data_IF_528503217204
#
_entry.id   IF_528503217204
#
_cell.length_a   1.000
_cell.length_b   1.000
_cell.length_c   1.000
_cell.angle_alpha   90.00
_cell.angle_beta   90.00
_cell.angle_gamma   90.00
#
_symmetry.space_group_name_H-M   'P 1'
#
loop_
_entity.id
_entity.type
_entity.pdbx_description
1 polymer ?
#
# COMPACT_ATOMS: atom_id res chain seq x y z
N UNK A 1 -14.60 6.65 -13.59
CA UNK A 1 -14.32 7.66 -12.15
C UNK A 1 -14.35 7.12 -10.96
N UNK A 2 -15.35 5.92 -10.84
CA UNK A 2 -15.19 5.19 -9.26
C UNK A 2 -13.74 4.14 -9.24
N UNK A 3 -13.23 3.87 -10.39
CA UNK A 3 -11.89 3.08 -10.15
C UNK A 3 -10.85 4.40 -10.03
N UNK A 4 -10.53 5.48 -10.30
CA UNK A 4 -9.80 6.37 -10.13
C UNK A 4 -9.76 6.71 -8.59
N UNK A 5 -11.01 7.07 -8.13
CA UNK A 5 -10.99 7.26 -7.10
C UNK A 5 -10.88 6.00 -5.65
N UNK A 6 -11.28 5.30 -6.41
CA UNK A 6 -11.24 3.71 -5.59
C UNK A 6 -10.14 2.95 -5.37
N UNK A 7 -9.66 2.51 -6.54
CA UNK A 7 -8.76 1.76 -6.93
C UNK A 7 -7.33 2.32 -6.91
N UNK A 8 -7.59 3.57 -7.71
CA UNK A 8 -6.25 4.27 -7.15
C UNK A 8 -5.75 5.19 -6.38
N UNK A 9 -6.76 6.05 -5.90
CA UNK A 9 -6.51 7.30 -5.11
C UNK A 9 -6.85 6.36 -3.76
N UNK A 10 -7.68 5.67 -2.84
CA UNK A 10 -7.98 4.93 -2.01
C UNK A 10 -7.10 3.46 -1.56
N UNK A 11 -6.97 2.83 -3.22
CA UNK A 11 -6.03 1.59 -2.87
C UNK A 11 -4.82 2.58 -2.61
N UNK A 12 -4.20 3.46 -3.28
CA UNK A 12 -2.99 4.08 -2.66
C UNK A 12 -2.59 4.66 -1.07
N UNK A 13 -4.14 5.11 -1.09
CA UNK A 13 -4.01 5.74 0.66
C UNK A 13 -3.63 4.13 1.17
N UNK A 14 -4.46 3.12 0.98
CA UNK A 14 -4.01 1.84 2.06
C UNK A 14 -2.80 0.93 1.59
N UNK A 15 -1.98 1.50 0.64
CA UNK A 15 -0.89 1.01 0.12
C UNK A 15 0.18 1.65 0.92
N UNK A 16 0.43 3.10 1.33
CA UNK A 16 0.79 3.97 2.44
C UNK A 16 0.38 3.17 3.83
N UNK A 17 -0.81 3.12 4.18
CA UNK A 17 -1.14 2.94 5.31
C UNK A 17 -1.01 1.26 6.03
N UNK A 18 -0.93 0.03 5.27
CA UNK A 18 -1.22 -1.10 5.94
C UNK A 18 0.08 -1.82 4.61
N UNK A 19 -0.10 -1.67 3.40
CA UNK A 19 0.95 -2.51 2.48
C UNK A 19 -0.16 -4.08 2.37
N UNK A 20 1.40 -5.00 2.06
CA UNK A 20 1.39 -5.86 2.01
C UNK A 20 0.00 -6.56 1.35
N UNK A 21 -0.21 -5.66 0.10
CA UNK A 21 -1.24 -6.52 -0.68
C UNK A 21 -2.72 -5.95 -0.12
N UNK A 22 -3.00 -5.49 1.22
CA UNK A 22 -4.33 -5.35 1.67
C UNK A 22 -4.91 -4.18 0.61
N UNK A 23 -4.46 -3.93 0.14
CA UNK A 23 -5.02 -2.60 -0.81
C UNK A 23 -5.71 -3.22 -2.18
N UNK A 24 -5.13 -4.22 -2.38
CA UNK A 24 -5.83 -4.97 -3.70
C UNK A 24 -7.07 -5.75 -3.01
N UNK A 25 -6.97 -6.37 -2.23
CA UNK A 25 -8.54 -6.98 -1.16
C UNK A 25 -9.58 -6.26 -1.24
N UNK A 26 -8.89 -5.27 -0.39
CA UNK A 26 -10.23 -3.86 -0.16
C UNK A 26 -10.99 -3.54 -1.24
N UNK A 27 -9.56 -2.76 -2.16
CA UNK A 27 -10.45 -2.14 -3.05
C UNK A 27 -11.06 -3.00 -4.60
N UNK A 28 -10.99 -4.09 -4.60
CA UNK A 28 -11.17 -5.79 -5.22
C UNK A 28 -12.46 -6.04 -4.52
N UNK A 29 -12.62 -5.89 -3.16
CA UNK A 29 -14.28 -6.43 -2.78
C UNK A 29 -14.98 -4.87 -2.91
N UNK A 30 -14.36 -3.78 -2.91
CA UNK A 30 -14.98 -2.71 -2.87
C UNK A 30 -15.93 -2.63 -4.48
N UNK A 31 -15.12 -2.90 -5.92
CA UNK A 31 -15.28 -2.64 -7.22
C UNK A 31 -16.33 -3.74 -7.31
N UNK A 32 -16.09 -5.33 -6.39
CA UNK A 32 -16.85 -6.06 -6.59
C UNK A 32 -18.48 -5.94 -6.57
N UNK A 33 -18.26 -5.16 -5.20
CA UNK A 33 -19.82 -5.16 -4.60
C UNK A 33 -20.10 -3.83 -5.05
N UNK A 34 -19.58 -2.89 -6.12
CA UNK A 34 -20.00 -1.71 -7.22
C UNK A 34 -20.84 -3.11 -8.63
N UNK A 35 -20.55 -4.07 -8.85
CA UNK A 35 -21.29 -5.09 -9.70
C UNK A 35 -20.04 -5.20 -10.76
N UNK A 36 -18.65 -4.74 -10.47
CA UNK A 36 -17.61 -5.29 -11.08
C UNK A 36 -17.82 -7.18 -11.01
N UNK A 37 -17.03 -7.81 -11.94
CA UNK A 37 -17.00 -9.07 -11.78
C UNK A 37 -15.28 -9.62 -11.18
N UNK A 38 -15.31 -10.35 -10.14
CA UNK A 38 -14.04 -10.69 -9.33
C UNK A 38 -13.13 -10.49 -10.07
N UNK A 39 -12.83 -11.08 -11.17
CA UNK A 39 -11.39 -11.41 -11.67
C UNK A 39 -11.43 -9.97 -12.57
N UNK A 40 -12.17 -9.07 -12.95
CA UNK A 40 -11.82 -7.63 -13.41
C UNK A 40 -11.31 -7.49 -12.34
N UNK A 41 -12.20 -6.93 -11.31
CA UNK A 41 -12.30 -6.35 -10.05
C UNK A 41 -10.16 -6.76 -9.46
N UNK A 42 -10.09 -7.88 -9.63
CA UNK A 42 -8.79 -8.27 -8.83
C UNK A 42 -7.85 -7.83 -10.05
N UNK A 43 -7.70 -8.05 -10.76
CA UNK A 43 -7.15 -7.47 -12.24
C UNK A 43 -7.08 -5.79 -12.15
N UNK A 44 -7.46 -4.90 -12.00
CA UNK A 44 -7.57 -3.54 -11.55
C UNK A 44 -7.39 -2.76 -11.03
N UNK A 45 -7.67 -3.47 -9.62
CA UNK A 45 -6.93 -3.16 -8.60
C UNK A 45 -5.37 -3.66 -7.98
N UNK A 46 -5.18 -4.66 -9.37
CA UNK A 46 -3.38 -5.28 -9.19
C UNK A 46 -2.61 -4.13 -9.81
N UNK A 47 -3.35 -3.56 -11.04
CA UNK A 47 -2.95 -2.78 -11.74
C UNK A 47 -2.84 -1.37 -10.98
N UNK A 48 -3.56 -0.99 -10.40
CA UNK A 48 -3.67 0.43 -9.71
C UNK A 48 -3.03 0.37 -9.16
N UNK A 49 -2.61 -0.32 -7.98
CA UNK A 49 -1.81 -0.76 -7.05
C UNK A 49 -0.07 -0.65 -7.65
N UNK A 50 0.44 -0.81 -8.89
CA UNK A 50 1.59 -0.67 -9.21
C UNK A 50 2.30 0.25 -8.65
N UNK A 51 1.94 1.64 -8.86
CA UNK A 51 2.52 2.84 -9.01
C UNK A 51 2.93 3.05 -6.54
N UNK A 52 2.08 2.84 -5.99
CA UNK A 52 2.21 3.08 -4.63
C UNK A 52 3.50 2.36 -3.70
N UNK A 53 3.59 0.48 -4.35
CA UNK A 53 4.17 0.03 -4.15
C UNK A 53 5.54 -0.10 -3.59
N UNK A 54 6.43 0.56 -4.04
CA UNK A 54 7.45 1.06 -3.78
C UNK A 54 7.93 2.15 -2.57
N UNK A 55 6.83 2.53 -1.81
CA UNK A 55 7.13 3.04 -0.58
C UNK A 55 6.14 2.36 0.47
N UNK A 56 5.33 1.69 -0.01
CA UNK A 56 4.56 0.92 0.71
C UNK A 56 3.90 1.59 2.21
N UNK A 57 3.97 0.35 2.90
CA UNK A 57 3.51 0.24 4.69
C UNK A 57 4.45 1.17 5.22
N UNK A 58 4.45 2.84 5.46
CA UNK A 58 5.11 3.79 6.17
C UNK A 58 6.08 3.75 5.54
N UNK A 59 7.11 3.70 4.51
CA UNK A 59 8.11 3.18 3.58
C UNK A 59 9.00 1.90 3.69
N UNK A 60 8.31 1.40 4.87
CA UNK A 60 8.91 -0.06 5.42
C UNK A 60 10.01 -0.68 4.05
N UNK A 61 9.56 -0.80 2.56
CA UNK A 61 10.63 -1.33 1.61
C UNK A 61 11.40 -0.30 1.75
N UNK A 62 11.74 0.94 1.38
CA UNK A 62 12.90 1.91 1.39
C UNK A 62 13.85 1.68 2.51
N UNK A 63 12.80 1.86 3.80
CA UNK A 63 13.85 1.56 5.00
C UNK A 63 14.57 0.07 5.09
N UNK A 64 13.55 -0.93 4.90
CA UNK A 64 14.53 -2.50 4.86
C UNK A 64 15.74 -1.98 4.14
N UNK A 65 15.31 -1.65 2.85
CA UNK A 65 16.32 -1.66 1.67
C UNK A 65 18.13 -1.07 2.18
N UNK A 66 17.31 0.74 2.73
CA UNK A 66 18.38 1.16 3.28
C UNK A 66 18.92 0.68 4.79
N UNK A 67 18.39 -0.35 5.81
CA UNK A 67 19.07 -1.13 6.76
C UNK A 67 19.90 -2.37 6.07
N UNK A 68 20.29 -2.77 4.83
CA UNK A 68 20.49 -3.86 4.04
C UNK A 68 21.76 -3.24 3.71
N UNK A 69 21.86 -2.02 3.02
CA UNK A 69 22.72 -1.46 2.28
C UNK A 69 23.60 -0.81 3.11
N UNK A 70 23.37 0.13 3.71
CA UNK A 70 24.57 0.49 5.22
C UNK A 70 25.70 1.68 4.23
N UNK A 71 24.97 2.14 3.45
CA UNK A 71 25.42 3.09 2.66
C UNK A 71 26.23 4.13 2.92
N UNK A 72 25.90 4.75 4.43
CA UNK A 72 26.78 5.79 5.17
C UNK A 72 26.74 5.50 6.39
N UNK A 73 26.31 4.57 7.37
CA UNK A 73 26.24 3.97 8.32
C UNK A 73 25.52 4.57 9.54
N UNK A 74 24.43 5.53 8.77
CA UNK A 74 23.35 6.58 9.49
C UNK A 74 22.02 5.69 8.49
N UNK A 75 21.21 4.57 9.19
CA UNK A 75 20.07 4.43 8.21
C UNK A 75 19.04 4.96 8.07
N UNK A 76 18.96 6.33 8.66
CA UNK A 76 17.68 7.02 8.37
C UNK A 76 17.94 8.20 7.25
N UNK A 77 19.11 8.61 7.15
CA UNK A 77 20.43 9.38 6.14
C UNK A 77 20.11 8.25 4.44
N UNK A 78 20.62 7.02 5.33
CA UNK A 78 20.23 6.18 3.74
C UNK A 78 18.45 5.99 3.53
N UNK A 79 17.92 6.29 4.21
CA UNK A 79 16.62 5.83 3.84
C UNK A 79 16.00 6.98 3.03
N UNK A 80 16.30 8.14 3.31
CA UNK A 80 16.05 9.36 2.62
C UNK A 80 16.59 9.63 1.40
N UNK A 81 17.91 8.90 1.25
CA UNK A 81 18.20 9.27 -0.07
C UNK A 81 17.94 8.43 -0.76
N UNK A 82 17.94 7.03 -0.61
CA UNK A 82 17.35 5.96 -1.27
C UNK A 82 15.83 6.84 -1.75
N UNK A 83 15.11 7.16 -0.99
CA UNK A 83 13.95 7.48 -0.52
C UNK A 83 13.54 8.39 -1.62
N UNK A 84 14.63 9.69 -1.73
CA UNK A 84 14.86 10.56 -3.10
C UNK A 84 14.78 10.26 -4.00
N UNK A 85 15.66 8.83 -3.76
CA UNK A 85 16.31 8.36 -5.68
C UNK A 85 14.81 7.68 -6.43
N UNK A 86 14.55 7.50 -5.55
CA UNK A 86 12.77 6.30 -6.27
C UNK A 86 11.98 7.52 -6.08
N UNK A 87 11.85 8.48 -5.36
CA UNK A 87 10.48 9.37 -5.59
C UNK A 87 10.82 10.44 -6.62
N UNK A 88 12.24 10.48 -6.87
CA UNK A 88 12.35 10.85 -8.82
C UNK A 88 12.38 10.34 -9.88
N UNK A 89 12.26 9.24 -9.87
CA UNK A 89 12.46 8.07 -11.05
C UNK A 89 10.69 7.65 -11.18
N UNK A 90 9.85 7.19 -9.72
CA UNK A 90 8.78 6.86 -9.91
C UNK A 90 7.43 7.46 -10.29
N UNK A 91 7.31 9.18 -10.13
CA UNK A 91 6.40 9.58 -10.75
C UNK A 91 6.25 9.56 -11.98
N UNK A 92 7.31 9.81 -12.55
CA UNK A 92 6.83 9.39 -14.14
C UNK A 92 5.78 7.77 -14.68
N UNK A 93 6.36 6.98 -13.52
CA UNK A 93 5.18 5.89 -13.63
C UNK A 93 4.04 5.89 -12.87
N UNK A 94 4.14 6.42 -12.01
CA UNK A 94 3.00 6.80 -11.28
C UNK A 94 1.57 7.53 -11.77
N UNK A 95 2.35 8.97 -12.63
CA UNK A 95 1.15 9.42 -14.10
C UNK A 95 0.82 8.55 -14.55
N UNK A 96 1.19 7.47 -15.65
CA UNK A 96 1.02 6.49 -16.53
C UNK A 96 -0.11 5.47 -16.03
N UNK A 97 0.58 5.38 -14.75
CA UNK A 97 -0.71 4.07 -14.00
C UNK A 97 -2.33 4.41 -14.13
N UNK A 98 -2.40 5.50 -13.84
CA UNK A 98 -4.30 6.06 -14.27
C UNK A 98 -4.54 5.47 -15.33
N UNK A 99 -3.27 6.09 -16.75
CA UNK A 99 -4.06 6.16 -17.63
C UNK A 99 -3.94 4.50 -18.24
N UNK A 100 -3.20 3.88 -17.79
CA UNK A 100 -3.05 2.44 -18.00
C UNK A 100 -4.20 2.03 -17.33
N UNK A 101 -4.57 2.37 -16.03
CA UNK A 101 -5.77 1.80 -15.55
C UNK A 101 -7.07 1.76 -16.29
N UNK A 102 -7.62 2.85 -16.63
CA UNK A 102 -8.34 3.02 -17.48
C UNK A 102 -8.44 2.51 -18.18
N UNK A 103 -7.29 2.75 -19.58
CA UNK A 103 -7.48 1.90 -20.82
C UNK A 103 -7.47 0.52 -20.45
N UNK A 104 -7.52 -0.08 -19.55
CA UNK A 104 -7.47 -1.79 -19.68
C UNK A 104 -8.79 -1.80 -19.73
N UNK A 105 -10.07 -0.90 -18.71
CA UNK A 105 -11.12 -1.15 -18.70
C UNK A 105 -12.12 -0.33 -19.72
N UNK A 106 -11.17 0.83 -20.16
CA UNK A 106 -12.05 1.45 -21.04
C UNK A 106 -12.23 1.51 -22.76
N UNK A 107 -10.55 1.13 -22.85
CA UNK A 107 -9.70 1.29 -23.72
C UNK A 107 -9.57 2.66 -24.40
N UNK A 108 -8.86 2.34 -25.29
CA UNK A 108 -8.35 3.93 -25.57
C UNK A 108 -8.70 5.46 -25.89
N UNK A 109 -9.90 5.06 -26.89
CA UNK A 109 -11.41 5.51 -26.63
C UNK A 109 -12.12 5.98 -25.54
N UNK A 110 -12.03 5.65 -24.58
CA UNK A 110 -12.62 5.59 -23.12
C UNK A 110 -11.69 6.54 -22.19
N UNK A 111 -10.24 6.07 -22.29
CA UNK A 111 -9.01 6.98 -21.59
C UNK A 111 -9.59 8.45 -22.51
N UNK A 112 -9.08 8.52 -23.61
CA UNK A 112 -9.17 9.51 -24.63
C UNK A 112 -10.60 10.36 -23.99
N UNK A 113 -11.36 10.09 -23.40
CA UNK A 113 -13.52 11.20 -22.76
C UNK A 113 -12.59 11.53 -21.89
N UNK A 114 -11.72 11.13 -20.80
CA UNK A 114 -11.91 11.72 -19.60
C UNK A 114 -10.14 11.65 -18.96
N UNK A 115 -9.37 11.60 -20.15
CA UNK A 115 -7.58 12.05 -19.94
C UNK A 115 -7.64 13.33 -18.64
N UNK A 116 -8.61 14.36 -18.78
CA UNK A 116 -7.80 15.75 -17.78
C UNK A 116 -8.45 15.13 -16.54
N UNK A 117 -9.59 14.61 -16.31
CA UNK A 117 -9.49 13.40 -14.53
C UNK A 117 -8.40 12.37 -14.70
N UNK A 118 -8.05 11.82 -15.39
CA UNK A 118 -6.75 10.82 -15.04
C UNK A 118 -5.68 11.59 -14.88
N UNK A 119 -5.19 12.87 -15.56
CA UNK A 119 -4.07 13.73 -15.28
C UNK A 119 -4.42 14.20 -13.92
N UNK A 120 -5.02 14.98 -13.91
CA UNK A 120 -5.12 15.34 -12.65
C UNK A 120 -5.21 14.40 -11.26
N UNK A 121 -5.64 13.42 -11.35
CA UNK A 121 -5.66 11.72 -10.31
C UNK A 121 -4.18 12.01 -10.42
N UNK A 122 -3.52 11.12 -11.22
CA UNK A 122 -2.33 10.48 -11.61
C UNK A 122 -0.94 11.69 -11.15
N UNK A 123 -1.17 13.48 -11.74
CA UNK A 123 -0.32 14.54 -11.46
C UNK A 123 -0.20 14.70 -9.91
N UNK A 124 -1.49 15.16 -9.66
CA UNK A 124 -1.42 15.65 -8.07
C UNK A 124 -0.34 14.39 -7.41
N UNK A 125 -1.16 12.95 -7.72
CA UNK A 125 -0.19 11.73 -7.24
C UNK A 125 1.33 12.26 -7.00
N UNK A 126 1.83 11.61 -8.47
CA UNK A 126 2.90 12.03 -8.79
C UNK A 126 4.13 12.76 -8.27
N UNK A 127 3.29 14.32 -8.61
CA UNK A 127 3.64 15.90 -7.74
C UNK A 127 3.90 15.57 -6.19
N UNK A 128 2.87 14.97 -5.28
CA UNK A 128 2.76 15.11 -4.15
C UNK A 128 4.01 13.68 -3.45
N UNK A 129 4.00 12.73 -4.61
CA UNK A 129 5.06 11.68 -4.03
C UNK A 129 6.45 11.92 -4.40
N UNK A 130 7.34 12.90 -5.22
CA UNK A 130 7.70 13.72 -5.46
C UNK A 130 8.17 14.62 -4.59
N UNK A 131 7.43 15.13 -4.10
CA UNK A 131 7.66 16.57 -2.86
C UNK A 131 7.74 15.83 -1.90
N UNK A 132 6.73 14.57 -1.25
CA UNK A 132 7.05 14.46 0.57
C UNK A 132 8.62 13.25 0.20
N UNK A 133 8.75 12.27 -1.08
CA UNK A 133 10.10 11.80 -0.99
C UNK A 133 11.59 12.23 -0.98
N UNK A 134 11.45 13.96 -1.57
CA UNK A 134 12.38 14.55 -1.70
C UNK A 134 12.67 15.36 -0.05
N UNK A 135 11.75 16.10 0.21
CA UNK A 135 11.87 16.79 0.95
C UNK A 135 11.62 16.65 2.53
N UNK A 136 10.46 15.23 2.82
CA UNK A 136 10.29 14.71 4.08
C UNK A 136 10.50 13.47 4.03
N UNK A 137 11.19 12.37 3.29
CA UNK A 137 11.29 11.23 3.50
C UNK A 137 10.49 10.00 2.84
N UNK A 138 10.38 8.87 3.01
CA UNK A 138 9.93 7.59 2.46
C UNK A 138 8.71 7.80 3.39
N UNK A 139 8.34 7.61 4.18
CA UNK A 139 7.51 7.49 5.24
C UNK A 139 5.95 7.42 5.14
N UNK A 140 5.81 8.66 4.48
CA UNK A 140 3.99 9.30 4.24
C UNK A 140 4.06 9.36 2.87
N UNK A 141 4.89 9.22 1.85
CA UNK A 141 4.80 9.40 0.61
C UNK A 141 3.31 8.98 -0.40
N UNK A 142 2.94 7.83 0.11
CA UNK A 142 1.85 7.18 -0.45
C UNK A 142 0.33 8.02 0.07
N UNK A 143 0.53 7.60 1.50
CA UNK A 143 -0.85 8.28 2.14
C UNK A 143 -0.67 9.68 1.77
N UNK A 144 0.07 10.61 1.88
CA UNK A 144 -0.22 11.70 1.56
C UNK A 144 -0.37 12.28 0.22
N UNK A 145 0.38 11.41 -0.90
CA UNK A 145 0.11 11.66 -2.33
C UNK A 145 -1.19 11.46 -3.01
N UNK A 146 -1.94 10.01 -2.17
CA UNK A 146 -3.21 9.25 -2.18
C UNK A 146 -4.48 10.82 -1.73
N UNK A 147 -3.91 10.89 -0.42
CA UNK A 147 -4.73 12.28 0.14
C UNK A 147 -5.37 13.61 -1.11
N UNK A 148 -3.88 14.18 -0.97
CA UNK A 148 -4.21 15.07 -1.80
C UNK A 148 -4.75 15.17 -3.39
N UNK A 149 -4.52 13.88 -4.42
CA UNK A 149 -4.78 13.08 -5.15
C UNK A 149 -6.56 12.98 -5.07
N UNK A 150 -6.62 12.66 -4.13
CA UNK A 150 -8.14 12.58 -4.19
C UNK A 150 -9.33 13.54 -4.24
N UNK A 151 -8.63 14.54 -3.04
CA UNK A 151 -9.10 15.90 -2.82
C UNK A 151 -9.12 16.83 -4.31
N UNK A 152 -7.93 16.97 -5.22
CA UNK A 152 -7.71 16.96 -6.03
C UNK A 152 -8.93 16.91 -7.46
N UNK A 153 -8.90 15.08 -7.58
CA UNK A 153 -9.84 14.66 -8.25
C UNK A 153 -11.17 15.39 -7.64
N UNK A 154 -11.79 14.67 -6.71
CA UNK A 154 -13.00 15.30 -6.14
C UNK A 154 -13.50 16.70 -6.45
N UNK A 155 -12.67 18.05 -5.77
CA UNK A 155 -12.39 19.42 -6.18
C UNK A 155 -12.67 19.40 -7.66
N UNK A 156 -11.74 18.88 -9.23
CA UNK A 156 -11.73 18.65 -10.04
C UNK A 156 -13.37 18.54 -10.73
N UNK A 157 -13.74 17.18 -10.77
CA UNK A 157 -15.31 16.85 -10.33
C UNK A 157 -16.12 17.96 -10.26
N UNK A 158 -15.96 18.96 -9.24
CA UNK A 158 -16.88 19.57 -9.17
C UNK A 158 -17.64 20.42 -10.56
N UNK A 159 -16.61 21.05 -10.85
CA UNK A 159 -16.00 21.91 -11.94
C UNK A 159 -16.18 21.49 -13.17
N UNK A 160 -15.87 20.12 -13.79
CA UNK A 160 -15.38 19.12 -14.74
C UNK A 160 -16.40 17.91 -14.51
N UNK A 161 -17.29 17.51 -16.03
CA UNK A 161 -18.06 16.69 -15.74
C UNK A 161 -17.80 15.71 -17.45
N UNK A 162 -17.68 14.43 -17.34
CA UNK A 162 -17.85 13.67 -18.77
C UNK A 162 -18.56 13.91 -19.41
N UNK A 163 -18.14 14.22 -21.19
CA UNK A 163 -19.58 14.25 -22.03
C UNK A 163 -20.16 12.85 -22.30
N UNK A 164 -19.85 11.69 -21.68
CA UNK A 164 -20.26 10.46 -21.59
C UNK A 164 -20.24 9.88 -20.46
N UNK A 165 -21.26 9.45 -19.58
CA UNK A 165 -21.42 9.17 -18.57
C UNK A 165 -21.77 7.48 -18.56
N UNK A 166 -20.47 6.63 -17.91
CA UNK A 166 -20.65 4.99 -18.24
C UNK A 166 -21.03 4.79 -16.86
N UNK A 167 -22.41 4.19 -16.92
CA UNK A 167 -23.09 3.61 -15.84
C UNK A 167 -23.26 1.73 -15.72
N UNK A 168 -22.62 1.48 -16.68
CA UNK A 168 -21.88 -0.58 -16.65
C UNK A 168 -20.25 -0.15 -16.16
N UNK A 169 -20.41 -1.34 -14.92
CA UNK A 169 -19.30 -2.05 -14.55
C UNK A 169 -18.78 -3.18 -15.44
N UNK A 170 -20.16 -3.37 -16.33
CA UNK A 170 -18.83 -4.48 -17.39
C UNK A 170 -17.45 -4.28 -18.09
N UNK A 171 -16.31 -4.95 -18.24
CA UNK A 171 -15.58 -5.21 -19.07
C UNK A 171 -15.61 -5.05 -20.99
N UNK A 172 -15.43 -4.16 -21.59
CA UNK A 172 -15.87 -3.84 -23.11
C UNK A 172 -15.16 -5.18 -23.43
N UNK A 173 -15.80 -5.83 -24.51
CA UNK A 173 -15.22 -7.28 -25.12
C UNK A 173 -15.03 -8.52 -24.55
N UNK A 174 -15.95 -8.84 -23.28
CA UNK A 174 -15.65 -10.44 -22.93
C UNK A 174 -17.59 -10.41 -23.22
N UNK A 175 -18.12 -11.58 -23.82
CA UNK A 175 -19.14 -12.13 -23.77
C UNK A 175 -19.72 -12.74 -23.05
N UNK A 176 -19.07 -13.46 -21.80
CA UNK A 176 -19.13 -14.03 -20.33
C UNK A 176 -19.54 -12.95 -19.45
N UNK A 177 -19.72 -11.44 -19.57
CA UNK A 177 -20.17 -10.76 -18.88
C UNK A 177 -21.28 -10.81 -18.93
N UNK A 178 -22.09 -12.04 -18.79
CA UNK A 178 -23.53 -11.71 -17.84
C UNK A 178 -23.34 -10.63 -16.57
N UNK A 179 -24.38 -10.22 -16.27
CA UNK A 179 -24.58 -9.37 -14.69
C UNK A 179 -25.01 -10.58 -14.28
N UNK A 180 -23.59 -11.72 -14.24
CA UNK A 180 -23.43 -12.55 -13.06
C UNK A 180 -24.23 -12.51 -11.81
N UNK A 181 -25.17 -12.73 -11.26
CA UNK A 181 -26.11 -12.50 -10.13
C UNK A 181 -24.77 -13.48 -9.15
N UNK A 182 -23.75 -13.27 -9.20
CA UNK A 182 -22.67 -13.73 -8.20
C UNK A 182 -23.36 -13.08 -6.53
N UNK A 183 -23.34 -13.70 -5.99
CA UNK A 183 -24.15 -13.60 -4.72
C UNK A 183 -22.88 -12.71 -4.24
N UNK A 184 -23.16 -11.23 -3.88
CA UNK A 184 -22.27 -10.01 -3.57
C UNK A 184 -21.30 -11.10 -2.50
N UNK A 185 -20.10 -10.89 -2.93
CA UNK A 185 -19.06 -11.66 -2.19
C UNK A 185 -19.23 -10.96 -1.00
N UNK A 186 -18.84 -11.79 0.24
CA UNK A 186 -18.83 -11.90 1.57
C UNK A 186 -17.96 -10.99 1.82
N UNK A 187 -17.88 -9.85 2.00
CA UNK A 187 -16.77 -8.66 2.39
C UNK A 187 -16.05 -9.28 3.63
N UNK A 188 -14.83 -8.99 3.04
CA UNK A 188 -13.42 -9.18 3.57
C UNK A 188 -13.48 -8.29 4.65
N UNK A 189 -14.42 -8.82 5.64
CA UNK A 189 -14.56 -7.86 7.10
C UNK A 189 -15.94 -7.08 7.38
N UNK A 190 -16.05 -7.42 8.38
CA UNK A 190 -17.54 -7.49 9.44
C UNK A 190 -18.35 -5.87 8.95
N UNK A 191 -17.97 -5.11 8.20
CA UNK A 191 -18.44 -4.11 7.84
C UNK A 191 -19.05 -3.68 6.52
N UNK A 192 -19.68 -4.86 5.43
CA UNK A 192 -20.73 -4.69 4.77
C UNK A 192 -22.06 -5.00 5.60
N UNK A 193 -23.06 -4.13 5.23
CA UNK A 193 -24.20 -4.55 4.64
C UNK A 193 -24.37 -4.96 3.69
N UNK A 194 -25.28 -6.06 3.66
CA UNK A 194 -25.55 -6.70 2.17
C UNK A 194 -25.76 -5.92 1.41
N UNK A 195 -25.16 -6.24 0.09
CA UNK A 195 -25.76 -5.25 -0.85
C UNK A 195 -27.24 -5.27 -1.27
N UNK A 196 -28.32 -5.91 -0.66
CA UNK A 196 -29.68 -6.36 -0.92
C UNK A 196 -30.73 -5.03 -0.30
N UNK A 197 -29.86 -4.63 0.49
CA UNK A 197 -30.80 -3.44 1.33
C UNK A 197 -30.47 -2.05 0.92
N UNK A 198 -29.64 -1.93 0.09
CA UNK A 198 -29.99 -0.56 -0.69
C UNK A 198 -30.10 -0.18 -2.30
N UNK A 199 -30.50 -1.55 -2.90
CA UNK A 199 -31.13 -1.18 -3.81
C UNK A 199 -32.70 -0.26 -4.38
N UNK A 200 -32.43 0.82 -4.73
CA UNK A 200 -33.63 1.50 -5.03
C UNK A 200 -33.94 2.42 -3.94
N UNK A 201 -33.17 3.22 -2.83
CA UNK A 201 -32.84 4.38 -2.08
C UNK A 201 -32.13 5.12 -2.54
N UNK A 202 -32.72 6.56 -2.84
CA UNK A 202 -31.67 7.81 -3.23
C UNK A 202 -32.07 7.92 -2.10
N UNK A 203 -30.45 7.84 -1.12
CA UNK A 203 -30.11 8.09 0.04
C UNK A 203 -29.64 9.70 -0.29
N UNK A 204 -30.80 10.58 0.58
CA UNK A 204 -30.68 11.95 0.30
C UNK A 204 -29.17 12.29 1.74
N UNK A 205 -27.86 11.96 1.05
CA UNK A 205 -27.35 12.43 1.93
C UNK A 205 -27.15 13.14 3.13
N UNK A 206 -27.21 13.40 4.04
CA UNK A 206 -26.87 14.18 5.09
C UNK A 206 -25.92 14.30 5.30
N UNK A 207 -25.11 16.33 5.34
CA UNK A 207 -23.51 15.99 5.27
C UNK A 207 -22.42 15.30 6.70
N UNK A 208 -23.98 15.05 7.64
CA UNK A 208 -23.22 14.53 8.81
C UNK A 208 -23.32 12.93 8.29
N UNK A 209 -23.75 12.50 7.71
CA UNK A 209 -23.86 10.94 7.36
C UNK A 209 -22.46 10.31 6.66
N UNK A 210 -22.25 11.32 5.14
CA UNK A 210 -20.93 11.81 4.95
C UNK A 210 -19.71 11.89 5.85
N UNK A 211 -19.71 12.74 6.56
CA UNK A 211 -18.36 12.58 7.31
C UNK A 211 -18.59 11.80 8.51
N UNK A 212 -19.39 10.96 9.02
CA UNK A 212 -19.61 9.89 9.77
C UNK A 212 -19.06 8.75 9.04
N UNK A 213 -19.18 8.77 7.98
CA UNK A 213 -18.59 7.41 6.89
C UNK A 213 -16.95 7.78 6.70
N UNK A 214 -16.42 9.07 6.80
CA UNK A 214 -15.02 9.36 6.73
C UNK A 214 -14.37 9.15 8.55
N UNK A 215 -15.28 9.03 9.39
CA UNK A 215 -14.87 8.75 10.50
C UNK A 215 -13.41 7.77 10.89
N UNK A 216 -13.75 6.43 10.49
CA UNK A 216 -12.56 5.23 10.38
C UNK A 216 -11.30 5.69 9.64
N UNK A 217 -11.72 6.21 8.65
CA UNK A 217 -10.11 6.81 8.18
C UNK A 217 -9.62 7.85 8.60
N UNK A 218 -10.03 8.45 9.09
CA UNK A 218 -9.85 10.11 9.86
C UNK A 218 -8.56 9.84 10.87
N UNK A 219 -9.47 8.49 11.74
CA UNK A 219 -8.90 7.83 12.77
C UNK A 219 -7.61 6.98 12.18
N UNK A 220 -7.78 6.07 11.35
CA UNK A 220 -6.41 5.44 10.82
C UNK A 220 -5.49 6.07 10.24
N UNK A 221 -6.11 7.56 9.63
CA UNK A 221 -4.35 8.47 9.61
C UNK A 221 -3.83 8.96 10.02
N UNK A 222 -4.96 9.47 11.48
CA UNK A 222 -4.00 10.09 12.66
C UNK A 222 -3.19 9.05 13.61
N UNK A 223 -3.54 7.82 13.31
CA UNK A 223 -2.61 6.76 13.95
C UNK A 223 -1.55 6.31 13.34
N UNK A 224 -1.56 6.31 11.67
CA UNK A 224 -0.74 5.76 10.93
C UNK A 224 0.61 7.16 10.96
N UNK A 225 -0.05 8.51 11.02
CA UNK A 225 0.56 9.57 10.87
C UNK A 225 1.64 9.57 12.41
N UNK A 226 0.99 9.66 13.33
CA UNK A 226 1.63 9.02 14.64
C UNK A 226 2.49 8.26 14.80
N UNK A 227 2.46 6.94 14.44
CA UNK A 227 3.37 5.62 14.72
C UNK A 227 4.54 5.67 13.71
N UNK A 228 4.05 6.54 12.10
CA UNK A 228 4.82 6.87 11.14
C UNK A 228 6.08 7.24 11.95
N UNK A 229 6.10 8.51 12.90
CA UNK A 229 7.02 9.10 13.06
C UNK A 229 8.33 9.21 14.13
N UNK A 230 9.39 9.84 13.70
CA UNK A 230 10.57 8.99 14.14
C UNK A 230 10.60 9.84 15.75
N UNK A 231 9.89 10.66 16.26
CA UNK A 231 9.86 11.21 17.22
C UNK A 231 8.97 10.34 18.34
N UNK A 232 7.72 9.85 17.86
CA UNK A 232 7.16 8.73 18.23
C UNK A 232 7.45 7.41 19.01
N UNK A 233 8.57 6.90 17.56
CA UNK A 233 9.65 5.82 18.27
C UNK A 233 10.53 6.13 18.83
N UNK A 234 11.20 7.27 18.79
CA UNK A 234 12.15 7.43 19.59
C UNK A 234 11.89 7.35 21.24
N UNK A 235 10.19 8.05 21.33
CA UNK A 235 9.90 8.06 22.63
C UNK A 235 9.40 7.18 23.67
N UNK A 236 9.21 6.11 22.30
CA UNK A 236 7.97 4.50 23.09
C UNK A 236 9.43 3.75 23.15
N UNK A 237 10.16 3.59 21.95
CA UNK A 237 11.42 2.28 22.16
C UNK A 237 12.16 2.17 23.24
N UNK A 238 12.48 3.17 23.98
CA UNK A 238 13.38 3.23 25.22
C UNK A 238 12.17 2.31 26.29
N UNK A 239 10.55 2.83 26.22
CA UNK A 239 9.89 1.89 27.47
C UNK A 239 9.64 0.14 26.96
N UNK A 240 9.70 -0.19 25.35
CA UNK A 240 9.65 -1.61 25.70
C UNK A 240 10.15 -2.24 24.17
N UNK A 241 11.47 -1.78 24.13
CA UNK A 241 12.29 -2.66 22.62
C UNK A 241 13.24 -3.90 23.02
N UNK A 242 12.92 -4.79 23.73
CA UNK A 242 13.83 -5.60 24.14
C UNK A 242 14.12 -6.38 22.64
N UNK A 243 15.50 -6.62 22.75
CA UNK A 243 16.69 -7.13 21.75
C UNK A 243 17.00 -8.56 21.99
N UNK A 244 16.81 -9.72 21.19
CA UNK A 244 17.37 -10.73 21.76
C UNK A 244 18.89 -10.75 20.64
N UNK A 245 19.78 -11.20 20.66
CA UNK A 245 21.03 -12.04 19.68
C UNK A 245 20.80 -13.32 19.08
N UNK A 246 20.01 -13.66 18.13
CA UNK A 246 20.20 -15.07 17.58
C UNK A 246 21.19 -15.90 18.19
N UNK A 247 21.21 -16.73 18.93
CA UNK A 247 22.41 -18.07 19.16
C UNK A 247 22.32 -18.05 18.33
N UNK A 248 24.18 -19.02 17.93
CA UNK A 248 24.61 -19.48 16.96
C UNK A 248 24.76 -19.16 15.29
N UNK A 249 24.29 -18.03 15.66
CA UNK A 249 24.61 -16.61 14.27
C UNK A 249 25.19 -15.66 14.42
N UNK A 250 24.66 -14.83 15.61
CA UNK A 250 25.15 -13.48 15.93
C UNK A 250 26.78 -13.22 15.53
N UNK A 251 26.90 -12.50 14.90
CA UNK A 251 28.61 -12.25 14.96
C UNK A 251 29.23 -13.66 14.31
N UNK A 252 28.73 -14.74 13.82
CA UNK A 252 29.25 -15.60 12.99
C UNK A 252 29.58 -15.56 11.81
N UNK A 253 28.78 -14.42 11.09
CA UNK A 253 28.99 -14.59 9.25
C UNK A 253 29.74 -13.17 9.85
N UNK A 254 30.69 -12.92 8.23
CA UNK A 254 31.87 -11.69 8.57
C UNK A 254 31.33 -11.85 6.97
N UNK A 255 31.16 -10.36 6.56
CA UNK A 255 30.95 -9.53 5.15
C UNK A 255 32.21 -8.89 4.51
N UNK A 256 32.91 -9.61 3.77
CA UNK A 256 34.24 -8.99 3.28
C UNK A 256 34.23 -7.70 1.81
N UNK A 257 35.51 -7.10 1.26
CA UNK A 257 35.02 -6.66 0.31
C UNK A 257 35.18 -7.60 -0.80
N UNK A 258 34.28 -7.30 -2.05
CA UNK A 258 34.01 -6.43 -2.38
C UNK A 258 32.00 -5.90 -1.72
N UNK A 259 31.75 -6.43 -0.92
CA UNK A 259 30.21 -6.82 -0.45
C UNK A 259 30.40 -5.23 0.35
N UNK A 260 31.03 -5.33 1.36
CA UNK A 260 31.43 -4.24 2.52
C UNK A 260 32.52 -3.48 2.20
N UNK A 261 33.10 -1.92 2.59
CA UNK A 261 33.91 -1.41 1.74
C UNK A 261 35.63 -2.22 2.97
N UNK A 262 35.08 -2.28 4.16
CA UNK A 262 35.84 -2.73 5.13
C UNK A 262 35.26 -4.28 5.87
N UNK A 263 35.87 -5.30 6.17
CA UNK A 263 35.64 -6.79 6.63
C UNK A 263 35.05 -6.47 8.26
N UNK A 264 33.89 -6.15 8.39
CA UNK A 264 33.10 -6.56 9.57
C UNK A 264 32.03 -7.64 9.93
N UNK A 265 31.95 -8.15 11.03
CA UNK A 265 31.07 -9.25 11.58
C UNK A 265 29.42 -8.70 11.07
N UNK A 266 28.70 -9.77 11.06
CA UNK A 266 27.40 -9.23 10.35
C UNK A 266 26.65 -9.74 11.76
N UNK A 267 26.02 -8.64 12.48
CA UNK A 267 24.83 -9.06 13.25
C UNK A 267 24.18 -9.44 13.03
N UNK A 268 23.30 -10.79 14.43
CA UNK A 268 21.73 -11.29 13.87
C UNK A 268 21.15 -11.06 15.39
N UNK A 269 20.32 -9.83 15.40
CA UNK A 269 19.99 -9.85 16.77
C UNK A 269 18.46 -9.44 16.15
N UNK A 270 17.29 -10.15 16.27
CA UNK A 270 15.72 -9.95 16.49
C UNK A 270 15.61 -8.73 17.46
N UNK A 271 14.99 -7.63 17.19
CA UNK A 271 14.35 -6.44 17.84
C UNK A 271 12.70 -6.70 17.92
N UNK A 272 12.24 -6.80 19.43
CA UNK A 272 11.07 -6.93 19.23
C UNK A 272 10.33 -5.65 19.86
N UNK A 273 9.88 -4.62 19.20
CA UNK A 273 9.72 -3.20 18.96
C UNK A 273 7.99 -3.12 18.85
N UNK A 274 7.56 -3.83 19.42
CA UNK A 274 5.81 -4.26 19.17
C UNK A 274 4.99 -2.76 19.48
N UNK A 275 5.71 -1.83 20.10
CA UNK A 275 4.31 -0.70 21.02
C UNK A 275 4.60 -0.02 19.72
N UNK A 276 6.04 -0.02 18.61
CA UNK A 276 5.96 1.24 17.18
C UNK A 276 6.12 0.71 15.89
N UNK A 277 5.35 -0.36 15.89
CA UNK A 277 5.16 -1.61 14.73
C UNK A 277 4.02 -0.55 14.39
N UNK A 278 3.81 -0.27 13.14
CA UNK A 278 2.79 0.26 12.24
C UNK A 278 1.38 -1.00 12.46
N UNK A 279 2.00 -1.92 12.58
CA UNK A 279 0.52 -3.11 12.54
C UNK A 279 0.11 -2.65 14.08
N UNK A 280 0.30 -2.25 14.96
CA UNK A 280 0.21 -1.63 16.49
C UNK A 280 -0.79 -0.48 16.18
N UNK A 281 -0.20 0.57 15.46
CA UNK A 281 -1.25 1.88 15.44
C UNK A 281 -2.35 1.20 14.57
N UNK A 282 -2.30 0.78 13.54
CA UNK A 282 -3.37 0.11 13.08
C UNK A 282 -4.51 -0.25 14.07
N UNK A 283 -4.20 -1.40 14.44
CA UNK A 283 -4.97 -2.30 15.36
C UNK A 283 -5.94 -1.02 16.25
N UNK A 284 -4.67 -0.63 17.35
CA UNK A 284 -5.64 0.63 17.94
C UNK A 284 -6.94 1.42 17.28
N UNK A 285 -6.16 2.14 15.92
CA UNK A 285 -6.71 2.74 15.05
C UNK A 285 -8.51 1.95 14.89
N UNK A 286 -8.28 0.87 14.76
CA UNK A 286 -9.42 0.00 14.31
C UNK A 286 -10.31 -0.14 15.58
N UNK A 287 -9.64 -0.25 16.88
CA UNK A 287 -10.34 -0.33 18.03
C UNK A 287 -11.15 0.58 18.56
N UNK A 288 -10.35 2.18 18.61
CA UNK A 288 -11.21 3.13 18.41
C UNK A 288 -11.59 3.43 17.44
N UNK A 289 -11.81 3.62 16.04
CA UNK A 289 -12.53 3.60 15.27
C UNK A 289 -14.04 2.86 15.45
N UNK A 290 -13.90 1.56 15.60
CA UNK A 290 -15.14 0.72 16.04
C UNK A 290 -15.73 1.29 17.49
N UNK A 291 -15.41 1.86 18.42
CA UNK A 291 -16.16 2.20 19.40
C UNK A 291 -16.16 3.41 19.53
N UNK A 292 -15.96 4.20 18.65
CA UNK A 292 -16.52 5.52 18.03
C UNK A 292 -17.90 5.20 17.04
N UNK A 293 -18.06 4.11 16.13
CA UNK A 293 -19.00 4.16 15.62
C UNK A 293 -19.96 3.11 15.99
N UNK A 294 -19.69 2.79 17.57
CA UNK A 294 -20.94 2.11 18.40
C UNK A 294 -20.74 0.63 17.84
N UNK A 295 -19.56 0.08 17.63
CA UNK A 295 -20.24 -1.30 17.51
C UNK A 295 -19.85 -2.27 18.63
N UNK A 296 -20.66 -3.29 18.70
CA UNK A 296 -20.00 -3.99 20.07
C UNK A 296 -18.51 -4.90 20.29
N UNK A 297 -17.96 -4.66 20.99
CA UNK A 297 -16.68 -5.26 21.66
C UNK A 297 -16.73 -6.97 21.01
N UNK A 298 -18.00 -7.57 21.14
CA UNK A 298 -18.01 -8.65 20.97
C UNK A 298 -17.72 -8.71 19.42
N UNK A 299 -18.61 -8.01 17.98
CA UNK A 299 -18.28 -8.02 16.93
C UNK A 299 -16.94 -7.66 16.28
N UNK A 300 -16.32 -6.47 17.20
CA UNK A 300 -14.87 -6.51 16.75
C UNK A 300 -14.09 -7.49 17.18
N UNK A 301 -14.18 -8.39 18.24
CA UNK A 301 -13.44 -9.26 17.95
C UNK A 301 -14.25 -10.92 17.04
N UNK A 302 -14.69 -11.01 16.86
CA UNK A 302 -15.67 -11.88 15.77
C UNK A 302 -14.94 -11.52 14.71
N UNK A 303 -14.83 -10.30 14.27
CA UNK A 303 -14.54 -9.41 13.06
C UNK A 303 -12.64 -9.59 12.48
N UNK A 304 -12.06 -9.61 13.73
CA UNK A 304 -10.91 -9.66 14.00
C UNK A 304 -10.23 -10.86 13.76
N UNK A 305 -11.11 -11.88 14.04
CA UNK A 305 -11.18 -13.88 13.75
C UNK A 305 -11.04 -14.25 12.92
N UNK A 306 -12.57 -13.46 11.93
CA UNK A 306 -13.29 -13.83 10.85
C UNK A 306 -12.18 -13.30 9.67
N UNK A 307 -11.05 -11.91 10.06
CA UNK A 307 -10.08 -11.38 9.18
C UNK A 307 -9.23 -12.45 9.04
N UNK A 308 -8.52 -12.90 10.20
CA UNK A 308 -7.60 -13.92 10.45
C UNK A 308 -7.70 -15.05 9.77
N UNK A 309 -8.70 -15.25 9.90
CA UNK A 309 -9.13 -16.94 9.64
C UNK A 309 -8.81 -16.51 7.46
N UNK A 310 -9.45 -16.04 7.09
CA UNK A 310 -9.08 -15.53 5.62
C UNK A 310 -7.66 -15.18 5.14
N UNK A 311 -7.06 -14.51 5.75
CA UNK A 311 -5.58 -14.00 5.75
C UNK A 311 -4.40 -14.87 5.93
N UNK A 312 -4.85 -15.94 6.98
CA UNK A 312 -4.04 -17.27 7.17
C UNK A 312 -3.20 -17.69 6.13
N UNK A 313 -3.34 -17.52 4.54
CA UNK A 313 -2.60 -18.37 3.74
C UNK A 313 -1.45 -17.49 3.40
N UNK A 314 -2.26 -15.66 3.00
CA UNK A 314 -1.37 -14.71 3.30
C UNK A 314 -0.12 -14.98 4.02
N UNK A 315 -0.81 -14.57 5.59
CA UNK A 315 0.58 -14.69 6.47
C UNK A 315 1.46 -15.72 6.54
N UNK A 316 0.99 -16.97 6.62
CA UNK A 316 2.21 -18.07 5.92
C UNK A 316 2.94 -17.41 5.19
N UNK A 317 2.63 -16.96 3.83
CA UNK A 317 3.14 -16.74 2.39
C UNK A 317 4.34 -15.84 2.84
N UNK A 318 3.80 -14.91 3.69
CA UNK A 318 4.80 -13.45 4.06
C UNK A 318 5.68 -13.69 4.72
N UNK A 319 5.10 -14.50 6.30
CA UNK A 319 6.26 -15.55 6.99
C UNK A 319 7.24 -16.37 6.10
N UNK A 320 6.84 -16.92 5.23
CA UNK A 320 7.43 -17.49 4.74
C UNK A 320 8.53 -17.13 3.54
N UNK A 321 7.94 -15.95 3.14
CA UNK A 321 8.88 -14.96 2.01
C UNK A 321 9.62 -14.23 2.85
N UNK A 322 9.68 -13.35 4.22
CA UNK A 322 10.71 -13.06 5.05
C UNK A 322 11.87 -14.49 5.80
N UNK A 323 11.53 -15.35 5.90
CA UNK A 323 12.03 -16.26 6.31
C UNK A 323 13.28 -16.75 5.44
N UNK A 324 13.01 -16.80 3.80
CA UNK A 324 13.51 -17.06 3.16
C UNK A 324 14.83 -16.02 2.69
N UNK A 325 13.93 -14.48 2.88
CA UNK A 325 14.88 -13.55 2.40
C UNK A 325 16.35 -13.43 3.47
N UNK A 326 15.66 -13.87 4.84
CA UNK A 326 16.32 -13.51 5.81
C UNK A 326 17.48 -14.81 5.58
N UNK A 327 17.40 -15.84 5.19
CA UNK A 327 18.21 -16.99 4.96
C UNK A 327 19.17 -16.74 3.65
N UNK A 328 18.72 -16.13 2.40
CA UNK A 328 19.42 -15.79 1.78
C UNK A 328 20.36 -14.73 1.81
N UNK A 329 20.17 -13.59 2.64
CA UNK A 329 20.82 -12.60 3.56
C UNK A 329 21.84 -13.65 4.12
N UNK A 330 21.79 -13.95 5.11
CA UNK A 330 22.86 -14.94 5.95
C UNK A 330 23.29 -15.78 5.12
N UNK A 331 23.27 -16.63 3.82
CA UNK A 331 24.16 -17.73 3.40
C UNK A 331 25.08 -16.79 2.52
N UNK A 332 24.57 -15.47 2.10
CA UNK A 332 25.64 -14.54 0.91
C UNK A 332 25.14 -14.49 -0.32
N UNK A 333 23.87 -15.66 -0.73
CA UNK A 333 23.08 -15.61 -1.37
C UNK A 333 22.85 -14.59 -1.95
N UNK A 334 22.19 -13.29 -1.57
CA UNK A 334 21.71 -12.29 -2.22
C UNK A 334 23.02 -11.30 -2.46
N UNK A 335 23.93 -11.38 -1.81
CA UNK A 335 25.18 -10.60 -2.41
C UNK A 335 26.06 -10.97 -3.28
N UNK A 336 26.00 -12.50 -3.92
CA UNK A 336 26.48 -13.30 -4.81
C UNK A 336 25.58 -12.61 -6.10
N UNK A 337 24.38 -12.97 -5.80
CA UNK A 337 23.87 -12.52 -6.88
C UNK A 337 23.63 -10.86 -7.54
N UNK A 338 23.84 -10.26 -6.22
CA UNK A 338 23.72 -9.02 -6.25
C UNK A 338 24.91 -8.12 -7.37
N UNK A 339 25.84 -8.41 -6.84
CA UNK A 339 27.42 -8.32 -7.61
C UNK A 339 27.50 -9.04 -8.86
N UNK A 340 26.90 -10.11 -9.46
CA UNK A 340 26.53 -10.84 -10.44
C UNK A 340 25.59 -9.64 -11.37
N UNK A 341 24.67 -9.28 -11.00
CA UNK A 341 23.67 -8.68 -11.63
C UNK A 341 24.43 -7.15 -11.75
N UNK A 342 24.98 -6.89 -11.21
CA UNK A 342 25.39 -5.07 -11.01
C UNK A 342 26.73 -5.41 -12.11
N UNK A 343 27.22 -6.71 -12.31
CA UNK A 343 28.19 -6.40 -13.42
C UNK A 343 27.83 -6.48 -14.99
N UNK A 344 26.13 -6.02 -15.06
CA UNK A 344 25.29 -6.73 -16.11
C UNK A 344 25.01 -5.38 -16.57
N UNK A 345 25.63 -3.62 -15.72
CA UNK A 345 25.57 -2.40 -16.30
C UNK A 345 24.37 -1.63 -16.78
N UNK A 346 24.07 -1.48 -17.60
CA UNK A 346 23.00 -0.95 -18.31
C UNK A 346 22.06 -1.96 -18.14
N UNK A 347 21.93 -2.77 -18.08
CA UNK A 347 21.00 -3.82 -18.39
C UNK A 347 20.23 -4.27 -16.54
N UNK A 348 21.55 -3.61 -15.93
CA UNK A 348 20.97 -4.02 -14.25
C UNK A 348 19.34 -4.13 -13.73
N UNK A 349 18.98 -2.79 -14.50
CA UNK A 349 17.02 -2.41 -13.80
C UNK A 349 16.52 -3.92 -14.46
N UNK A 350 16.78 -4.87 -15.33
CA UNK A 350 15.93 -6.02 -16.02
C UNK A 350 16.79 -6.71 -14.58
N UNK A 351 17.45 -7.29 -15.01
CA UNK A 351 17.96 -8.32 -14.29
C UNK A 351 18.03 -8.30 -12.72
N UNK A 352 18.21 -7.22 -12.08
CA UNK A 352 18.14 -6.62 -10.96
C UNK A 352 16.13 -7.31 -10.19
N UNK A 353 15.70 -7.18 -11.14
CA UNK A 353 14.05 -7.61 -10.76
C UNK A 353 14.18 -8.98 -10.85
N UNK A 354 15.24 -9.89 -10.72
CA UNK A 354 15.54 -11.03 -10.87
C UNK A 354 16.01 -11.74 -9.39
N UNK A 355 16.13 -10.95 -8.88
CA UNK A 355 16.64 -10.94 -7.35
C UNK A 355 15.36 -10.96 -6.21
#
# INVERSE_FOLDING_TARGET
MQLLLIAFCFGAFFEGAAGFGTPVAVTGAILIGLGFSPLAASGLALIANTAPVAFGALGTPIITLASVMQLTGNNEHDAFQLGAMVGRQLPFFSLIVPFWLIWAFAGFRGMMQIWPAILVCGGSFAGMQFLVSNFHGPWLVDVVGALVSMACLVGFLKVWRPRQIWESPSLRNRPDDEPVRVAAPVALGAAATPAGELAGKTLDKTSGEVLRSWVPWIILCLFVFLWGTQTFKDLVNPLFAPKWPIDGLHNLIQKVPPVVPKAGLEGAVFSFNILTMTGTGIFLAALVAGLVMRYSPRRLFSAYGETLWVLRYSLITVAAMLSLGTLTKYCGVDATLGLAFAGSGVLYPFFGTLL
#
